data_IF_133406608535
#
_entry.id   IF_133406608535
#
_cell.length_a   1.000
_cell.length_b   1.000
_cell.length_c   1.000
_cell.angle_alpha   90.00
_cell.angle_beta   90.00
_cell.angle_gamma   90.00
#
_symmetry.space_group_name_H-M   'P 1'
#
loop_
_entity.id
_entity.type
_entity.pdbx_description
1 polymer ?
#
# COMPACT_ATOMS: atom_id res chain seq x y z
N UNK A 1 0.14 -6.64 12.15
CA UNK A 1 0.26 -7.76 12.33
C UNK A 1 0.37 -8.66 13.61
N UNK A 2 0.30 -8.04 14.65
CA UNK A 2 0.40 -9.00 16.09
C UNK A 2 -1.22 -9.06 16.48
N UNK A 3 -2.19 -7.91 15.90
CA UNK A 3 -3.28 -8.19 16.52
C UNK A 3 -4.15 -9.33 15.50
N UNK A 4 -4.57 -9.55 14.54
CA UNK A 4 -4.92 -10.59 13.58
C UNK A 4 -4.62 -12.17 14.24
N UNK A 5 -3.38 -12.03 15.07
CA UNK A 5 -2.90 -13.43 15.20
C UNK A 5 -3.89 -14.04 16.48
N UNK A 6 -4.01 -13.18 16.84
CA UNK A 6 -5.02 -13.31 18.48
C UNK A 6 -6.41 -13.92 18.18
N UNK A 7 -6.85 -13.19 17.08
CA UNK A 7 -8.31 -13.28 16.71
C UNK A 7 -8.40 -14.59 15.59
N UNK A 8 -7.38 -14.50 14.97
CA UNK A 8 -7.90 -16.21 14.23
C UNK A 8 -7.37 -17.48 14.32
N UNK A 9 -7.31 -17.57 15.94
CA UNK A 9 -7.34 -19.02 16.51
C UNK A 9 -8.24 -19.15 16.88
N UNK A 10 -9.56 -17.90 16.90
CA UNK A 10 -11.04 -18.75 16.75
C UNK A 10 -11.47 -18.84 15.70
N UNK A 11 -12.70 -20.47 15.51
CA UNK A 11 -13.21 -21.52 14.37
C UNK A 11 -14.34 -19.42 13.65
N UNK A 12 -14.75 -18.89 14.66
CA UNK A 12 -15.36 -17.95 13.78
C UNK A 12 -15.19 -16.53 13.61
N UNK A 13 -13.49 -16.51 13.30
CA UNK A 13 -12.61 -15.21 12.64
C UNK A 13 -13.22 -15.25 11.25
N UNK A 14 -13.00 -16.36 10.33
CA UNK A 14 -12.84 -16.49 8.99
C UNK A 14 -14.60 -16.05 8.23
N UNK A 15 -15.45 -16.49 9.64
CA UNK A 15 -16.87 -16.21 8.84
C UNK A 15 -17.18 -14.80 9.00
N UNK A 16 -16.80 -14.08 10.02
CA UNK A 16 -16.80 -12.42 10.16
C UNK A 16 -16.51 -11.63 8.84
N UNK A 17 -15.10 -12.78 8.42
CA UNK A 17 -14.33 -12.04 7.45
C UNK A 17 -15.48 -11.71 5.90
N UNK A 18 -16.23 -13.14 5.98
CA UNK A 18 -17.13 -13.39 5.13
C UNK A 18 -18.43 -12.44 4.77
N UNK A 19 -19.13 -12.21 6.55
CA UNK A 19 -19.45 -11.65 6.34
C UNK A 19 -19.62 -9.72 6.25
N UNK A 20 -18.61 -9.48 6.24
CA UNK A 20 -18.21 -8.20 6.16
C UNK A 20 -18.26 -7.69 4.92
N UNK A 21 -17.29 -9.16 3.73
CA UNK A 21 -17.10 -8.82 2.33
C UNK A 21 -18.55 -8.54 1.85
N UNK A 22 -19.69 -9.48 2.53
CA UNK A 22 -21.15 -9.85 1.64
C UNK A 22 -21.71 -8.81 2.00
N UNK A 23 -21.80 -8.11 3.12
CA UNK A 23 -23.04 -7.39 3.75
C UNK A 23 -23.05 -6.02 3.58
N UNK A 24 -21.25 -5.45 3.69
CA UNK A 24 -20.95 -4.39 3.73
C UNK A 24 -20.07 -4.03 2.31
N UNK A 25 -18.94 -4.45 2.37
CA UNK A 25 -17.71 -4.23 1.37
C UNK A 25 -18.07 -4.21 -0.27
N UNK A 26 -19.82 -5.47 -0.14
CA UNK A 26 -20.09 -5.81 -1.87
C UNK A 26 -20.83 -4.70 -2.20
N UNK A 27 -21.94 -3.87 -0.92
CA UNK A 27 -22.98 -3.52 -1.22
C UNK A 27 -22.13 -1.97 -1.28
N UNK A 28 -22.61 -1.24 -2.42
CA UNK A 28 -22.41 -0.08 -2.72
C UNK A 28 -22.47 1.15 -1.90
N UNK A 29 -23.91 1.06 -1.52
CA UNK A 29 -24.75 1.78 -0.71
C UNK A 29 -24.18 2.26 1.04
N UNK A 30 -23.76 1.09 0.92
CA UNK A 30 -22.96 0.33 2.95
C UNK A 30 -21.60 0.80 3.15
N UNK A 31 -20.76 0.58 1.71
CA UNK A 31 -19.37 0.82 1.54
C UNK A 31 -19.00 2.31 1.97
N UNK A 32 -20.06 3.20 0.75
CA UNK A 32 -20.05 4.47 0.38
C UNK A 32 -19.98 4.93 2.05
N UNK A 33 -20.64 4.55 3.15
CA UNK A 33 -20.74 5.48 4.35
C UNK A 33 -19.43 5.61 5.25
N UNK A 34 -19.06 6.31 6.03
CA UNK A 34 -17.98 6.08 7.16
C UNK A 34 -17.56 4.92 7.64
N UNK A 35 -18.65 4.54 8.13
CA UNK A 35 -18.57 3.11 8.73
C UNK A 35 -18.52 2.11 8.04
N UNK A 36 -18.97 1.91 6.61
CA UNK A 36 -18.19 0.79 5.34
C UNK A 36 -17.59 1.20 4.52
N UNK A 37 -16.54 2.47 4.65
CA UNK A 37 -15.08 2.35 4.30
C UNK A 37 -14.29 1.94 5.89
N UNK A 38 -14.25 2.12 6.86
CA UNK A 38 -13.92 2.08 8.15
C UNK A 38 -13.83 0.37 8.03
N UNK A 39 -15.15 -0.29 8.24
CA UNK A 39 -15.08 -1.55 7.55
C UNK A 39 -14.46 -2.79 6.43
N UNK A 40 -14.11 -1.67 5.65
CA UNK A 40 -13.26 -2.04 4.39
C UNK A 40 -12.16 -1.84 4.77
N UNK A 41 -11.13 -0.90 5.08
CA UNK A 41 -10.05 -0.71 5.63
C UNK A 41 -9.64 -1.96 6.65
N UNK A 42 -10.79 -2.20 7.47
CA UNK A 42 -10.39 -3.06 8.70
C UNK A 42 -10.09 -4.51 8.22
N UNK A 43 -11.11 -5.05 7.37
CA UNK A 43 -10.76 -5.83 6.51
C UNK A 43 -9.91 -6.40 5.69
N UNK A 44 -9.38 -5.58 4.73
CA UNK A 44 -8.25 -5.21 4.39
C UNK A 44 -7.18 -5.49 4.61
N UNK A 45 -6.62 -4.83 6.26
CA UNK A 45 -5.62 -4.48 7.07
C UNK A 45 -5.91 -6.35 8.07
N UNK A 46 -7.15 -7.08 8.41
CA UNK A 46 -7.05 -8.22 8.87
C UNK A 46 -6.59 -9.18 7.62
N UNK A 47 -6.87 -9.08 6.27
CA UNK A 47 -6.48 -9.88 5.55
C UNK A 47 -5.14 -9.96 5.33
N UNK A 48 -4.37 -8.34 5.41
CA UNK A 48 -2.59 -7.87 5.10
C UNK A 48 -1.77 -9.20 6.33
N UNK A 49 -2.27 -8.73 7.84
CA UNK A 49 -1.86 -9.35 8.88
C UNK A 49 -2.03 -10.91 8.90
N UNK A 50 -2.96 -11.77 8.28
CA UNK A 50 -3.12 -13.23 8.15
C UNK A 50 -2.28 -13.55 7.15
N UNK A 51 -1.58 -12.87 5.97
CA UNK A 51 -0.37 -12.93 4.92
C UNK A 51 -0.98 -12.95 3.85
N UNK A 52 -2.22 -12.96 3.73
CA UNK A 52 -2.82 -12.75 2.47
C UNK A 52 -3.24 -11.58 1.71
N UNK A 53 -1.74 -10.77 1.11
CA UNK A 53 -1.57 -9.40 0.42
C UNK A 53 -2.50 -9.36 -0.71
N UNK A 54 -2.72 -10.27 -1.54
CA UNK A 54 -3.23 -10.35 -2.73
C UNK A 54 -5.08 -10.12 -2.41
N UNK A 55 -5.61 -10.69 -1.45
CA UNK A 55 -7.00 -10.72 -0.49
C UNK A 55 -6.70 -9.19 -0.40
N UNK A 56 -6.29 -8.75 0.66
CA UNK A 56 -5.86 -7.17 0.90
C UNK A 56 -5.76 -6.53 -0.10
N UNK A 57 -5.03 -6.62 -1.38
CA UNK A 57 -5.14 -5.50 -1.88
C UNK A 57 -6.38 -5.52 -2.76
N UNK A 58 -7.32 -6.44 -2.76
CA UNK A 58 -8.25 -6.91 -3.98
C UNK A 58 -9.24 -6.19 -3.18
N UNK A 59 -9.66 -5.92 -1.88
CA UNK A 59 -10.81 -4.89 -0.90
C UNK A 59 -9.93 -3.50 -0.91
N UNK A 60 -8.76 -3.02 -0.82
CA UNK A 60 -8.56 -1.88 -1.00
C UNK A 60 -8.95 -1.36 -2.62
N UNK A 61 -8.53 -1.95 -3.79
CA UNK A 61 -9.00 -1.99 -4.88
C UNK A 61 -10.66 -1.79 -4.89
N UNK A 62 -11.43 -2.16 -4.59
CA UNK A 62 -12.68 -2.01 -3.99
C UNK A 62 -13.48 -1.00 -3.46
N UNK A 63 -12.64 -0.58 -2.41
CA UNK A 63 -11.84 0.63 -1.42
C UNK A 63 -11.82 2.20 -2.91
N UNK A 64 -10.61 2.40 -3.89
CA UNK A 64 -10.61 2.96 -4.86
C UNK A 64 -11.68 2.94 -5.75
N UNK A 65 -12.11 2.23 -6.36
CA UNK A 65 -14.05 2.51 -6.80
C UNK A 65 -14.21 3.29 -6.12
N UNK A 66 -14.82 2.90 -4.78
CA UNK A 66 -15.31 4.02 -4.03
C UNK A 66 -15.09 5.53 -3.82
N UNK A 67 -13.49 5.32 -3.49
CA UNK A 67 -12.84 6.92 -3.71
C UNK A 67 -12.77 7.60 -4.72
N UNK A 68 -13.06 7.22 -5.70
CA UNK A 68 -13.16 7.79 -7.30
C UNK A 68 -14.37 8.63 -7.17
N UNK A 69 -15.75 8.39 -6.29
CA UNK A 69 -17.38 8.93 -6.67
C UNK A 69 -17.10 10.15 -6.02
N UNK A 70 -17.65 10.88 -7.17
CA UNK A 70 -17.74 12.85 -6.36
C UNK A 70 -17.78 12.94 -5.19
N UNK A 71 -19.56 12.28 -5.19
CA UNK A 71 -20.05 12.80 -3.83
C UNK A 71 -18.56 12.25 -2.59
N UNK A 72 -18.23 11.10 -2.76
CA UNK A 72 -17.29 10.54 -1.48
C UNK A 72 -16.05 11.91 -1.41
N UNK A 73 -15.36 12.08 -2.97
CA UNK A 73 -14.09 12.69 -3.02
C UNK A 73 -14.54 14.35 -2.34
N UNK A 74 -15.96 15.02 -2.89
CA UNK A 74 -16.31 16.16 -2.23
C UNK A 74 -16.48 16.00 -0.53
N UNK A 75 -17.24 14.67 -0.06
CA UNK A 75 -17.65 14.63 1.46
C UNK A 75 -15.73 14.05 2.36
N UNK A 76 -14.57 14.27 1.31
CA UNK A 76 -13.46 14.16 1.74
C UNK A 76 -13.02 15.33 1.95
N UNK A 77 -13.43 16.45 0.93
CA UNK A 77 -13.15 17.64 1.40
C UNK A 77 -13.89 18.79 2.05
N UNK A 78 -14.97 17.74 3.02
CA UNK A 78 -15.59 19.05 4.22
C UNK A 78 -15.09 18.34 5.23
N UNK A 79 -14.91 16.62 5.45
CA UNK A 79 -14.79 16.44 6.65
C UNK A 79 -13.71 15.43 7.12
N UNK A 80 -12.78 15.58 8.45
CA UNK A 80 -11.99 15.19 8.50
C UNK A 80 -11.76 13.51 9.20
N UNK A 81 -12.86 13.23 8.87
CA UNK A 81 -13.33 11.80 9.12
C UNK A 81 -12.63 11.38 8.01
N UNK A 82 -13.94 11.57 6.84
CA UNK A 82 -13.89 11.41 5.43
C UNK A 82 -12.41 11.24 4.76
N UNK A 83 -12.00 12.24 5.30
CA UNK A 83 -10.73 12.62 4.47
C UNK A 83 -9.69 11.45 4.77
N UNK A 84 -9.58 11.28 6.32
CA UNK A 84 -8.45 10.23 6.72
C UNK A 84 -8.73 8.81 6.28
N UNK A 85 -9.71 8.33 6.04
CA UNK A 85 -10.77 7.30 5.55
C UNK A 85 -10.23 7.02 3.71
N UNK A 86 -10.07 7.80 3.17
CA UNK A 86 -9.84 8.65 1.83
C UNK A 86 -8.18 8.24 1.93
N UNK A 87 -7.60 8.44 2.88
CA UNK A 87 -6.25 8.91 2.65
C UNK A 87 -5.26 7.60 3.06
N UNK A 88 -6.40 6.92 4.02
CA UNK A 88 -5.85 5.72 4.10
C UNK A 88 -6.11 4.52 3.26
N UNK A 89 -6.99 4.86 2.19
CA UNK A 89 -7.25 3.74 0.87
C UNK A 89 -6.33 4.18 0.11
N UNK A 90 -5.65 5.18 -0.03
CA UNK A 90 -4.70 6.14 -1.10
C UNK A 90 -3.16 5.18 -0.63
N UNK A 91 -2.93 5.73 0.54
CA UNK A 91 -1.29 5.28 0.90
C UNK A 91 -1.31 3.53 1.16
N UNK A 92 -2.99 2.76 1.09
CA UNK A 92 -2.48 1.31 1.32
C UNK A 92 -2.76 0.70 -0.20
N UNK A 93 -3.77 1.58 -1.15
CA UNK A 93 -3.32 1.16 -2.58
C UNK A 93 -1.92 1.21 -3.01
N UNK A 94 -1.06 2.07 -2.99
CA UNK A 94 0.01 1.83 -3.06
C UNK A 94 1.29 1.45 -2.66
N UNK A 95 1.30 0.87 -1.19
CA UNK A 95 1.62 -0.06 -0.55
C UNK A 95 1.75 -1.08 -0.96
N UNK A 96 0.39 -1.50 -1.46
CA UNK A 96 -0.02 -3.41 -1.42
C UNK A 96 0.51 -3.30 -2.63
N UNK A 97 0.38 -2.09 -3.58
CA UNK A 97 0.63 -2.15 -5.54
C UNK A 97 1.91 -2.40 -5.58
N UNK A 98 2.69 -1.72 -4.85
CA UNK A 98 4.39 -1.63 -5.13
C UNK A 98 4.90 -3.27 -4.44
N UNK A 99 3.96 -3.49 -3.08
CA UNK A 99 4.19 -4.84 -2.32
C UNK A 99 4.03 -6.17 -3.43
N UNK A 100 3.35 -6.03 -4.45
CA UNK A 100 2.38 -7.07 -5.15
C UNK A 100 3.07 -6.73 -6.48
N UNK A 101 4.14 -5.54 -7.00
CA UNK A 101 4.42 -5.26 -8.15
C UNK A 101 3.35 -5.37 -8.94
N UNK A 102 2.56 -4.59 -8.53
CA UNK A 102 0.99 -4.35 -9.41
C UNK A 102 0.77 -2.96 -9.76
N UNK A 103 -0.13 -2.31 -10.49
CA UNK A 103 -0.42 -0.97 -10.91
C UNK A 103 -1.16 -0.45 -9.86
N UNK A 104 -0.94 0.66 -9.30
CA UNK A 104 -1.62 1.73 -8.41
C UNK A 104 -2.80 2.02 -9.48
N UNK A 105 -4.05 2.16 -8.36
CA UNK A 105 -5.43 2.56 -9.10
C UNK A 105 -5.75 4.23 -8.75
N UNK A 106 -5.13 5.52 -7.97
CA UNK A 106 -5.07 6.21 -8.10
C UNK A 106 -4.46 7.08 -8.87
N UNK A 107 -4.87 7.92 -9.87
CA UNK A 107 -3.90 9.22 -10.30
C UNK A 107 -3.76 10.48 -9.68
N UNK A 108 -2.51 10.17 -9.36
CA UNK A 108 -2.51 12.08 -8.06
C UNK A 108 -2.39 12.76 -8.36
N UNK A 109 -2.49 13.18 -10.03
CA UNK A 109 -3.12 14.57 -10.38
C UNK A 109 -4.35 14.84 -10.19
N UNK A 110 -5.36 13.94 -10.13
CA UNK A 110 -6.83 14.27 -10.33
C UNK A 110 -7.57 14.56 -8.43
N UNK A 111 -6.08 14.39 -7.77
CA UNK A 111 -6.73 14.10 -6.28
C UNK A 111 -5.67 15.29 -5.70
N UNK A 112 -4.89 16.25 -5.97
CA UNK A 112 -3.97 17.21 -5.55
C UNK A 112 -4.79 17.99 -4.62
N UNK A 113 -6.06 18.36 -4.35
CA UNK A 113 -6.84 18.94 -3.46
C UNK A 113 -6.58 18.44 -1.91
N UNK A 114 -7.44 16.90 -2.06
CA UNK A 114 -7.30 16.37 -0.95
C UNK A 114 -5.77 15.70 -0.13
N UNK A 115 -4.91 15.97 -1.23
CA UNK A 115 -3.64 15.75 -0.48
C UNK A 115 -2.77 16.86 0.22
N UNK A 116 -3.01 17.95 -0.65
CA UNK A 116 -2.48 19.10 0.03
C UNK A 116 -3.02 19.76 1.27
N UNK A 117 -4.65 19.52 2.03
CA UNK A 117 -5.19 19.56 3.12
C UNK A 117 -4.07 19.60 4.38
N UNK A 118 -3.33 20.87 4.92
CA UNK A 118 -3.34 20.08 6.09
C UNK A 118 -3.68 19.94 7.36
N UNK A 119 -3.29 18.83 7.78
CA UNK A 119 -3.53 18.06 8.83
C UNK A 119 -3.72 19.08 9.91
N UNK A 120 -4.90 18.82 11.13
CA UNK A 120 -5.19 20.08 11.52
C UNK A 120 -3.93 20.37 12.98
N UNK A 121 -3.69 18.80 13.70
CA UNK A 121 -3.12 18.31 14.31
C UNK A 121 -1.53 18.26 14.26
N UNK A 122 -1.09 18.40 13.42
CA UNK A 122 0.66 18.19 12.30
C UNK A 122 0.32 16.25 12.88
N UNK A 123 -0.45 15.46 12.54
CA UNK A 123 -0.21 14.25 12.48
C UNK A 123 0.45 13.81 11.22
N UNK A 124 2.19 13.57 12.19
CA UNK A 124 3.09 13.44 11.70
C UNK A 124 2.98 11.67 10.87
N UNK A 125 2.69 10.88 12.10
CA UNK A 125 2.71 9.47 11.30
C UNK A 125 1.42 9.33 9.82
N UNK A 126 0.21 10.19 9.99
CA UNK A 126 -0.43 10.83 8.55
C UNK A 126 0.41 11.07 7.48
N UNK A 127 1.01 12.18 7.76
CA UNK A 127 2.05 12.80 6.60
C UNK A 127 3.25 11.93 6.68
N UNK A 128 3.92 11.23 6.98
CA UNK A 128 4.92 10.20 6.61
C UNK A 128 4.21 9.02 5.67
N UNK A 129 2.72 8.85 5.97
CA UNK A 129 2.59 7.79 5.28
C UNK A 129 2.08 7.92 3.80
N UNK A 130 1.31 9.39 3.74
CA UNK A 130 1.36 10.35 2.36
C UNK A 130 2.19 10.27 1.69
N UNK A 131 3.31 10.87 2.39
CA UNK A 131 4.88 11.07 1.63
C UNK A 131 5.12 10.12 1.13
N UNK A 132 5.18 8.97 1.86
CA UNK A 132 5.80 7.61 1.10
C UNK A 132 5.08 7.21 0.39
N UNK A 133 3.65 7.31 0.01
CA UNK A 133 2.91 6.65 -0.53
C UNK A 133 2.91 7.40 -2.00
N UNK A 134 3.08 8.68 -2.30
CA UNK A 134 3.97 9.31 -3.18
C UNK A 134 4.75 9.46 -3.96
N UNK A 135 5.85 8.71 -3.14
CA UNK A 135 7.12 8.04 -3.72
C UNK A 135 7.48 6.95 -4.07
N UNK A 136 6.30 6.09 -3.69
CA UNK A 136 5.57 4.52 -3.97
C UNK A 136 5.22 5.04 -5.58
N UNK A 137 4.49 5.60 -5.48
CA UNK A 137 3.74 5.85 -6.81
C UNK A 137 4.71 5.79 -7.78
N UNK A 138 5.77 6.90 -7.76
CA UNK A 138 6.96 7.14 -8.20
C UNK A 138 7.77 5.88 -8.86
N UNK A 139 7.74 4.75 -7.50
CA UNK A 139 8.96 3.57 -8.14
C UNK A 139 7.86 2.69 -8.74
N UNK A 140 6.51 2.36 -8.94
CA UNK A 140 5.58 1.77 -9.12
C UNK A 140 6.21 1.83 -10.97
N UNK A 141 6.02 3.37 -11.14
CA UNK A 141 5.73 3.94 -11.95
C UNK A 141 6.99 3.68 -13.03
N UNK A 142 8.21 3.92 -13.02
CA UNK A 142 9.46 3.53 -12.66
C UNK A 142 10.05 2.16 -13.18
N UNK A 143 9.00 1.10 -11.99
CA UNK A 143 9.30 -0.30 -12.27
C UNK A 143 8.29 -0.76 -13.43
N UNK A 144 7.12 0.06 -13.52
CA UNK A 144 6.06 -0.51 -14.71
C UNK A 144 6.86 -0.14 -16.64
N UNK A 145 8.00 1.22 -16.20
CA UNK A 145 8.15 1.76 -17.92
C UNK A 145 8.77 0.26 -18.30
N UNK A 146 8.51 0.76 -20.01
CA UNK A 146 9.47 -0.50 -20.82
C UNK A 146 10.72 -0.03 -20.82
N UNK A 147 11.38 0.84 -19.83
CA UNK A 147 12.63 1.46 -19.88
C UNK A 147 13.26 0.17 -18.99
N UNK A 148 14.86 0.36 -19.22
CA UNK A 148 15.15 0.02 -17.36
C UNK A 148 15.46 0.82 -16.53
N UNK A 149 15.35 0.32 -15.06
CA UNK A 149 15.47 1.24 -14.39
C UNK A 149 16.66 2.01 -14.18
N UNK A 150 16.48 3.04 -14.32
CA UNK A 150 17.91 4.04 -14.77
C UNK A 150 18.22 3.86 -13.16
N UNK A 151 20.04 3.85 -13.19
CA UNK A 151 20.76 4.39 -11.71
C UNK A 151 20.01 5.85 -11.28
N UNK A 152 20.12 6.76 -12.21
CA UNK A 152 20.09 8.50 -11.94
C UNK A 152 18.75 8.13 -10.97
N UNK A 153 17.83 7.64 -12.11
CA UNK A 153 16.27 7.77 -11.13
C UNK A 153 16.27 7.19 -10.13
N UNK A 154 17.10 6.37 -9.87
CA UNK A 154 17.29 5.65 -8.47
C UNK A 154 17.81 6.34 -7.40
N UNK A 155 18.72 7.43 -7.59
CA UNK A 155 19.36 8.37 -6.60
C UNK A 155 18.83 9.50 -6.85
N UNK A 156 17.77 9.80 -7.73
CA UNK A 156 16.77 10.88 -7.06
C UNK A 156 15.66 10.40 -6.35
N UNK A 157 15.18 9.28 -6.10
CA UNK A 157 14.47 8.75 -5.36
C UNK A 157 15.01 8.85 -4.30
N UNK A 158 15.92 8.05 -3.81
CA UNK A 158 16.97 7.60 -2.51
C UNK A 158 16.87 8.97 -1.79
N UNK A 159 17.01 10.16 -3.22
CA UNK A 159 17.30 11.81 -2.01
C UNK A 159 16.11 12.34 -1.84
N UNK A 160 14.83 11.85 -2.63
CA UNK A 160 13.53 12.24 -2.50
C UNK A 160 12.86 11.44 -0.40
N UNK A 161 14.20 10.51 -0.32
CA UNK A 161 13.50 10.10 0.48
C UNK A 161 14.58 10.33 2.01
N UNK A 162 15.66 10.59 1.35
CA UNK A 162 16.59 11.20 2.58
C UNK A 162 16.00 12.82 3.14
N UNK A 163 14.84 13.30 2.14
CA UNK A 163 14.58 14.66 2.27
C UNK A 163 13.17 14.22 3.13
N UNK A 164 12.87 13.35 2.89
CA UNK A 164 11.73 12.91 3.65
C UNK A 164 12.09 12.59 5.70
N UNK A 165 13.15 11.86 5.40
CA UNK A 165 13.68 11.52 6.92
C UNK A 165 13.82 12.55 7.19
N UNK A 166 14.86 13.86 6.69
CA UNK A 166 15.28 15.30 7.66
C UNK A 166 14.43 16.20 7.97
N UNK A 167 13.16 15.76 7.13
CA UNK A 167 11.85 16.47 7.57
C UNK A 167 11.08 16.42 8.66
N UNK A 168 11.25 15.46 9.08
CA UNK A 168 10.85 15.14 10.28
C UNK A 168 12.02 14.73 11.67
N UNK A 169 11.14 15.21 12.65
CA UNK A 169 12.49 15.19 14.06
C UNK A 169 12.80 14.22 14.62
N UNK A 170 14.00 13.93 15.04
CA UNK A 170 15.01 12.74 15.49
C UNK A 170 14.15 11.63 16.29
N UNK A 171 13.09 12.49 17.47
CA UNK A 171 12.09 11.98 18.51
C UNK A 171 11.12 11.03 17.38
N UNK A 172 10.99 11.33 16.00
CA UNK A 172 9.76 10.78 15.31
C UNK A 172 9.89 9.18 15.18
N UNK A 173 11.43 9.00 14.96
CA UNK A 173 12.39 8.31 14.69
C UNK A 173 12.46 6.66 15.67
N UNK A 174 12.41 7.10 17.00
CA UNK A 174 12.48 6.84 18.22
C UNK A 174 11.52 5.64 18.67
N UNK A 175 11.76 4.31 18.56
CA UNK A 175 11.02 3.39 18.98
C UNK A 175 10.37 3.57 20.58
N UNK A 176 9.79 3.65 20.80
CA UNK A 176 9.72 3.77 22.40
C UNK A 176 9.35 2.19 22.86
N UNK A 177 10.65 1.82 23.90
CA UNK A 177 10.59 0.54 24.26
C UNK A 177 9.63 -0.06 25.48
N UNK A 178 8.37 0.51 24.93
CA UNK A 178 7.14 -0.30 26.22
C UNK A 178 6.05 0.04 25.51
N UNK A 179 5.76 -0.88 25.03
CA UNK A 179 4.51 -1.20 24.37
C UNK A 179 3.80 -1.88 26.00
N UNK A 180 2.87 -0.79 26.60
CA UNK A 180 2.45 -1.06 27.65
C UNK A 180 1.04 -1.74 27.40
N UNK A 181 0.74 -3.60 27.98
CA UNK A 181 -0.04 -3.98 27.88
C UNK A 181 -1.60 -3.13 28.03
N UNK A 182 -1.66 -2.50 28.30
CA UNK A 182 -3.07 -1.62 28.63
C UNK A 182 -3.87 -1.31 27.72
N UNK A 183 -3.76 -1.47 26.28
CA UNK A 183 -4.40 -1.01 25.30
C UNK A 183 -4.16 0.22 24.37
N UNK A 184 -4.53 0.97 25.06
CA UNK A 184 -4.51 2.09 24.68
C UNK A 184 -3.27 3.07 24.27
N UNK A 185 -2.05 2.84 25.17
CA UNK A 185 -0.32 3.05 24.43
C UNK A 185 -0.01 2.19 23.20
N UNK A 186 -0.66 0.90 23.13
CA UNK A 186 -0.25 0.00 21.65
C UNK A 186 -0.59 0.60 20.20
N UNK A 187 -1.71 1.41 20.08
CA UNK A 187 -2.62 1.54 18.91
C UNK A 187 -1.07 2.59 17.78
N UNK A 188 -0.74 3.50 19.01
CA UNK A 188 0.17 4.79 18.35
C UNK A 188 1.84 4.16 18.05
N UNK A 189 1.92 3.55 18.95
CA UNK A 189 3.65 2.31 18.87
C UNK A 189 3.10 1.61 17.37
N UNK A 190 1.83 1.28 17.50
CA UNK A 190 1.60 -0.12 16.17
C UNK A 190 1.78 0.87 14.46
N UNK A 191 1.29 2.14 15.12
CA UNK A 191 0.84 3.09 13.29
C UNK A 191 2.08 3.57 13.24
N UNK A 192 3.01 4.11 14.22
CA UNK A 192 4.27 4.53 13.99
C UNK A 192 5.33 3.62 13.71
N UNK A 193 5.38 1.93 13.71
CA UNK A 193 5.92 1.03 13.63
C UNK A 193 5.68 0.61 12.32
N UNK A 194 4.47 0.39 12.25
CA UNK A 194 4.06 0.36 10.55
C UNK A 194 4.42 1.78 9.26
N UNK A 195 4.38 3.17 9.88
CA UNK A 195 4.93 3.74 9.01
C UNK A 195 6.47 3.59 9.17
N UNK A 196 7.44 3.27 9.82
CA UNK A 196 8.47 2.84 9.76
C UNK A 196 8.51 1.83 9.17
N UNK A 197 7.96 0.67 9.20
CA UNK A 197 8.60 -0.88 8.03
C UNK A 197 7.66 0.12 6.70
N UNK A 198 6.78 0.68 6.74
CA UNK A 198 6.59 1.07 5.01
C UNK A 198 7.79 2.11 4.32
N UNK A 199 8.25 3.30 5.41
CA UNK A 199 9.24 4.06 4.89
C UNK A 199 10.82 3.11 4.30
N UNK A 200 11.39 2.20 4.79
CA UNK A 200 12.21 1.03 4.99
C UNK A 200 12.23 0.33 4.11
N UNK A 201 10.97 -0.04 3.67
CA UNK A 201 10.58 -1.33 2.79
C UNK A 201 10.60 -0.34 1.45
N UNK A 202 9.80 0.95 1.57
CA UNK A 202 9.82 1.65 0.20
C UNK A 202 11.52 1.84 -0.12
N UNK A 203 12.49 2.06 0.59
CA UNK A 203 14.13 2.59 0.37
C UNK A 203 14.42 0.99 0.20
N UNK A 204 13.97 -0.07 0.50
CA UNK A 204 14.78 -1.35 -0.68
C UNK A 204 14.01 -1.94 -1.63
N UNK A 205 12.35 -0.94 -1.74
CA UNK A 205 12.26 -1.18 -3.47
C UNK A 205 12.34 -0.12 -4.16
N UNK A 206 13.31 0.79 -4.32
CA UNK A 206 13.99 1.82 -4.74
C UNK A 206 15.35 0.97 -5.71
N UNK A 207 15.80 0.20 -4.76
CA UNK A 207 17.30 -0.47 -5.27
C UNK A 207 16.75 -1.85 -5.72
N UNK A 208 15.68 -2.30 -5.21
CA UNK A 208 15.06 -3.47 -6.12
C UNK A 208 15.61 -4.24 -7.72
N UNK A 209 15.77 -3.68 -8.43
CA UNK A 209 16.22 -3.61 -9.96
C UNK A 209 17.71 -4.18 -9.64
N UNK A 210 18.12 -3.59 -9.00
CA UNK A 210 19.80 -3.53 -9.14
C UNK A 210 20.35 -4.99 -7.84
N UNK A 211 19.49 -4.90 -7.22
CA UNK A 211 19.95 -6.59 -6.46
C UNK A 211 19.70 -8.04 -7.29
N UNK A 212 18.47 -7.61 -8.16
CA UNK A 212 18.47 -9.04 -9.07
C UNK A 212 19.22 -8.76 -10.23
N UNK A 213 19.93 -8.16 -10.47
CA UNK A 213 21.00 -8.14 -11.46
C UNK A 213 22.09 -9.05 -11.01
N UNK A 214 22.04 -10.66 -10.78
CA UNK A 214 23.46 -11.06 -10.59
C UNK A 214 23.21 -12.26 -10.84
N UNK A 215 22.77 -12.76 -12.13
CA UNK A 215 22.70 -14.28 -12.96
C UNK A 215 23.57 -13.91 -14.21
N UNK A 216 24.27 -13.31 -14.56
CA UNK A 216 25.56 -13.55 -15.79
C UNK A 216 27.26 -14.03 -15.73
N UNK A 217 26.83 -15.44 -14.94
CA UNK A 217 28.35 -16.02 -15.41
C UNK A 217 27.97 -17.65 -14.40
N UNK A 218 27.39 -18.36 -15.45
CA UNK A 218 28.32 -19.70 -14.97
C UNK A 218 27.21 -20.79 -16.22
N UNK A 219 28.09 -21.14 -17.23
CA UNK A 219 27.84 -22.07 -18.08
C UNK A 219 26.42 -22.05 -19.00
N UNK A 220 27.23 -21.38 -20.48
CA UNK A 220 27.03 -22.00 -21.57
C UNK A 220 26.91 -23.62 -21.15
N UNK A 221 25.82 -23.90 -21.71
CA UNK A 221 25.60 -25.29 -22.48
C UNK A 221 24.20 -24.58 -23.69
N UNK A 222 25.20 -24.51 -24.85
CA UNK A 222 24.12 -24.84 -25.90
C UNK A 222 23.46 -26.43 -25.65
N UNK A 223 21.78 -25.98 -26.11
CA UNK A 223 20.90 -26.81 -26.00
C UNK A 223 20.40 -26.25 -27.53
N UNK A 224 20.87 -27.03 -28.21
CA UNK A 224 19.97 -26.56 -30.20
C UNK A 224 18.58 -27.62 -29.47
N UNK A 225 17.29 -26.40 -29.62
CA UNK A 225 16.21 -26.95 -29.78
C UNK A 225 15.76 -25.87 -30.98
N UNK A 226 15.36 -26.70 -31.98
CA UNK A 226 14.89 -25.85 -33.66
C UNK A 226 13.43 -25.76 -33.37
N UNK A 227 12.78 -24.95 -33.77
CA UNK A 227 11.21 -24.36 -33.84
C UNK A 227 10.37 -25.36 -34.64
N UNK A 228 9.91 -26.78 -34.25
CA UNK A 228 9.33 -27.48 -35.19
C UNK A 228 7.08 -26.69 -34.03
N UNK A 229 7.17 -25.51 -35.52
CA UNK A 229 6.11 -25.17 -35.87
C UNK A 229 5.99 -24.40 -36.74
N UNK A 230 5.64 -25.40 -38.12
CA UNK A 230 5.43 -25.16 -39.55
C UNK A 230 4.30 -25.57 -39.64
N UNK A 231 3.20 -24.26 -39.53
CA UNK A 231 1.83 -25.05 -40.58
C UNK A 231 1.79 -25.24 -41.66
N UNK A 232 1.01 -26.05 -41.82
CA UNK A 232 0.52 -26.82 -43.35
C UNK A 232 -1.12 -27.14 -43.32
N UNK A 233 -1.67 -26.46 -44.06
CA UNK A 233 -3.47 -26.61 -44.53
C UNK A 233 -3.30 -27.78 -44.98
N UNK A 234 -4.40 -28.39 -44.64
CA UNK A 234 -5.97 -28.70 -45.68
C UNK A 234 -5.08 -30.12 -46.33
N UNK A 235 -6.05 -31.50 -45.99
CA UNK A 235 -6.62 -31.95 -47.13
C UNK A 235 -8.14 -32.54 -46.13
#
# INVERSE_FOLDING_TARGET
MAIAFAFASDINGSHIYTLVDRLVVSDMACVSTVEGLECLILLAILYADEGQPRRSWMIFRRGVVVAHLPDLYQAGLRSTAMRRLWLSIYQADRMMSMFLGLPYGFVVMHYQQILEVKPENDDLDSTMAIRCAIIAGKVIDRNHSRTKASISKTLELDEEMNELATSFPETWWELHNRVRADGHGSDKTHVRLHQHLFFFHLRLYIYLPFLAVRKKSLHTVTLYASPAWRLHDSC
#
